data_IF_287109622063
#
_entry.id   IF_287109622063
#
_cell.length_a   1.000
_cell.length_b   1.000
_cell.length_c   1.000
_cell.angle_alpha   90.00
_cell.angle_beta   90.00
_cell.angle_gamma   90.00
#
_symmetry.space_group_name_H-M   'P 1'
#
loop_
_entity.id
_entity.type
_entity.pdbx_description
1 polymer ?
#
# COMPACT_ATOMS: atom_id res chain seq x y z
N UNK A 1 38.96 -7.80 -15.56
CA UNK A 1 38.72 -6.33 -15.92
C UNK A 1 37.95 -5.50 -15.31
N UNK A 2 37.55 -4.93 -14.29
CA UNK A 2 37.17 -4.35 -12.65
C UNK A 2 37.37 -2.73 -13.10
N UNK A 3 38.05 -2.11 -13.97
CA UNK A 3 38.52 -0.57 -13.91
C UNK A 3 37.79 0.01 -14.63
N UNK A 4 36.85 -0.02 -15.96
CA UNK A 4 36.31 0.10 -16.70
C UNK A 4 35.32 1.32 -16.23
N UNK A 5 34.52 0.81 -15.53
CA UNK A 5 33.05 0.85 -15.02
C UNK A 5 33.13 2.27 -13.93
N UNK A 6 34.22 2.67 -13.40
CA UNK A 6 34.30 3.53 -12.81
C UNK A 6 34.42 5.43 -13.13
N UNK A 7 35.06 5.18 -14.39
CA UNK A 7 35.55 6.10 -15.59
C UNK A 7 34.30 6.78 -16.10
N UNK A 8 33.39 5.57 -16.32
CA UNK A 8 32.00 5.89 -17.05
C UNK A 8 30.68 6.94 -16.60
N UNK A 9 31.15 6.59 -14.67
CA UNK A 9 30.32 7.08 -14.13
C UNK A 9 30.45 8.50 -13.55
N UNK A 10 32.26 8.93 -13.60
CA UNK A 10 32.41 10.37 -13.16
C UNK A 10 32.46 11.18 -14.87
N UNK A 11 32.33 10.97 -15.84
CA UNK A 11 32.31 11.48 -17.17
C UNK A 11 30.74 11.99 -17.00
N UNK A 12 30.02 10.86 -16.74
CA UNK A 12 28.40 11.19 -17.11
C UNK A 12 28.46 12.58 -15.70
N UNK A 13 28.72 12.91 -14.73
CA UNK A 13 28.20 13.71 -13.90
C UNK A 13 28.75 15.23 -14.27
N UNK A 14 29.96 15.04 -15.10
CA UNK A 14 30.35 16.42 -15.51
C UNK A 14 29.68 17.49 -16.50
N UNK A 15 28.68 16.06 -17.33
CA UNK A 15 28.22 16.77 -19.14
C UNK A 15 26.60 17.28 -17.92
N UNK A 16 25.95 16.89 -17.26
CA UNK A 16 24.26 17.40 -16.38
C UNK A 16 24.94 18.78 -16.25
N UNK A 17 26.07 19.13 -15.50
CA UNK A 17 26.29 20.21 -14.72
C UNK A 17 26.63 21.73 -15.91
N UNK A 18 26.66 21.54 -17.08
CA UNK A 18 27.62 22.21 -18.00
C UNK A 18 26.07 23.54 -18.63
N UNK A 19 24.97 22.46 -18.82
CA UNK A 19 24.05 22.89 -19.87
C UNK A 19 23.17 23.43 -18.71
N UNK A 20 23.09 23.57 -17.30
CA UNK A 20 22.43 24.98 -16.24
C UNK A 20 23.23 26.40 -16.53
N UNK A 21 24.19 26.09 -16.83
CA UNK A 21 24.87 27.72 -16.68
C UNK A 21 24.58 28.81 -18.59
N UNK A 22 24.27 27.94 -19.33
CA UNK A 22 23.81 28.57 -20.58
C UNK A 22 22.61 28.96 -20.68
N UNK A 23 21.62 28.86 -20.22
CA UNK A 23 20.43 29.07 -20.74
C UNK A 23 19.81 30.55 -19.95
N UNK A 24 20.88 31.28 -19.61
CA UNK A 24 19.81 32.64 -18.76
C UNK A 24 20.44 33.79 -19.76
N UNK A 25 20.94 33.57 -21.00
CA UNK A 25 21.05 34.75 -21.69
C UNK A 25 20.80 33.88 -23.72
N UNK A 26 19.24 34.41 -23.71
CA UNK A 26 18.50 34.93 -24.63
C UNK A 26 16.99 34.33 -24.73
N UNK A 27 16.12 35.08 -23.92
CA UNK A 27 14.92 35.30 -24.02
C UNK A 27 14.47 36.18 -25.38
N UNK A 28 14.90 36.36 -26.10
CA UNK A 28 14.05 36.70 -27.03
C UNK A 28 13.19 36.72 -28.25
N UNK A 29 12.00 36.44 -27.76
CA UNK A 29 10.62 36.58 -28.35
C UNK A 29 10.68 34.29 -28.86
N UNK A 30 11.42 34.12 -29.84
CA UNK A 30 11.13 33.17 -30.27
C UNK A 30 10.66 31.73 -29.39
N UNK A 31 11.63 31.96 -28.45
CA UNK A 31 11.33 31.01 -27.51
C UNK A 31 9.75 30.78 -26.86
N UNK A 32 9.08 32.11 -26.76
CA UNK A 32 7.57 32.12 -26.06
C UNK A 32 6.77 31.59 -27.54
N UNK A 33 7.00 31.73 -28.49
CA UNK A 33 6.39 30.80 -29.68
C UNK A 33 6.18 29.35 -29.76
N UNK A 34 7.14 28.98 -29.31
CA UNK A 34 7.34 27.40 -29.68
C UNK A 34 7.18 27.05 -28.28
N UNK A 35 6.74 27.09 -27.30
CA UNK A 35 6.51 26.48 -26.00
C UNK A 35 4.81 26.83 -26.00
N UNK A 36 4.21 27.60 -26.81
CA UNK A 36 3.14 27.51 -27.10
C UNK A 36 2.14 26.87 -28.09
N UNK A 37 2.97 26.31 -29.12
CA UNK A 37 2.84 25.59 -30.24
C UNK A 37 3.25 24.04 -29.69
N UNK A 38 4.08 23.73 -28.96
CA UNK A 38 4.22 22.05 -28.44
C UNK A 38 2.78 22.50 -27.45
N UNK A 39 2.44 23.06 -26.57
CA UNK A 39 1.51 23.23 -25.48
C UNK A 39 0.10 23.21 -25.97
N UNK A 40 -0.30 23.51 -27.35
CA UNK A 40 -1.79 23.14 -28.19
C UNK A 40 -2.03 21.98 -28.91
N UNK A 41 -0.66 21.25 -29.01
CA UNK A 41 -0.43 19.91 -29.96
C UNK A 41 -0.70 19.12 -28.85
N UNK A 42 0.14 19.24 -27.67
CA UNK A 42 0.37 18.43 -26.72
C UNK A 42 -0.99 18.47 -26.01
N UNK A 43 -1.58 19.41 -25.57
CA UNK A 43 -3.37 19.38 -25.13
C UNK A 43 -4.40 18.63 -25.95
N UNK A 44 -4.32 18.94 -27.05
CA UNK A 44 -5.25 18.07 -28.02
C UNK A 44 -5.36 16.38 -27.77
N UNK A 45 -3.99 15.82 -27.78
CA UNK A 45 -3.44 14.39 -27.84
C UNK A 45 -3.65 13.99 -26.29
N UNK A 46 -3.54 14.76 -25.20
CA UNK A 46 -3.89 14.22 -23.73
C UNK A 46 -5.19 14.55 -23.31
N UNK A 47 -6.01 15.37 -23.98
CA UNK A 47 -7.46 15.24 -23.99
C UNK A 47 -7.87 14.13 -24.10
N UNK A 48 -7.51 12.94 -25.66
CA UNK A 48 -7.96 12.13 -25.79
C UNK A 48 -7.62 10.75 -25.31
N UNK A 49 -6.84 10.83 -24.15
CA UNK A 49 -6.29 9.43 -23.53
C UNK A 49 -6.68 9.73 -22.07
N UNK A 50 -7.50 10.33 -21.59
CA UNK A 50 -8.99 10.32 -20.28
C UNK A 50 -9.49 8.76 -20.85
N UNK A 51 -8.86 8.01 -20.81
CA UNK A 51 -8.93 6.64 -21.13
C UNK A 51 -9.93 6.76 -19.56
N UNK A 52 -10.83 6.44 -19.28
CA UNK A 52 -11.63 6.45 -17.95
C UNK A 52 -10.76 6.03 -17.07
N UNK A 53 -10.39 7.17 -16.11
CA UNK A 53 -10.02 6.44 -14.87
C UNK A 53 -10.52 5.62 -14.37
N UNK A 54 -9.97 4.25 -14.23
CA UNK A 54 -10.89 3.31 -13.53
C UNK A 54 -11.40 3.29 -12.28
N UNK A 55 -13.14 3.77 -12.14
CA UNK A 55 -13.37 4.38 -10.87
C UNK A 55 -12.99 3.48 -9.96
N UNK A 56 -12.30 4.17 -9.28
CA UNK A 56 -11.58 3.89 -7.63
C UNK A 56 -12.98 3.19 -7.01
N UNK A 57 -12.66 1.54 -6.87
CA UNK A 57 -13.94 1.28 -6.28
C UNK A 57 -14.06 2.22 -4.75
N UNK A 58 -15.00 2.77 -4.66
CA UNK A 58 -15.47 3.09 -3.70
C UNK A 58 -14.80 2.74 -2.48
N UNK A 59 -13.94 3.28 -1.63
CA UNK A 59 -13.35 2.35 -0.45
C UNK A 59 -14.50 1.98 0.62
N UNK A 60 -14.75 0.50 0.07
CA UNK A 60 -15.79 0.01 0.79
C UNK A 60 -15.26 0.07 2.10
N UNK A 61 -16.04 0.58 2.72
CA UNK A 61 -15.86 0.59 4.72
C UNK A 61 -15.18 -1.05 4.65
N UNK A 62 -13.53 -0.82 5.35
CA UNK A 62 -13.08 -2.02 5.33
C UNK A 62 -13.69 -2.81 6.36
N UNK A 63 -13.85 -3.47 5.97
CA UNK A 63 -15.43 -4.51 6.31
C UNK A 63 -13.73 -5.44 6.84
N UNK A 64 -14.19 -6.14 8.11
CA UNK A 64 -12.80 -7.14 8.50
C UNK A 64 -13.55 -8.34 8.25
N UNK A 65 -13.04 -8.75 7.41
CA UNK A 65 -13.29 -9.67 6.52
C UNK A 65 -12.87 -11.25 7.46
N UNK A 66 -13.67 -12.22 7.64
CA UNK A 66 -13.31 -13.56 8.21
C UNK A 66 -11.73 -13.80 8.23
N UNK A 67 -11.55 -14.04 6.18
CA UNK A 67 -10.18 -14.22 5.66
C UNK A 67 -8.90 -13.26 6.60
N UNK A 68 -9.14 -12.10 6.85
CA UNK A 68 -8.04 -11.23 7.78
C UNK A 68 -8.20 -11.12 9.17
N UNK A 69 -8.77 -12.14 10.16
CA UNK A 69 -8.68 -12.33 11.25
C UNK A 69 -7.66 -13.83 11.03
N UNK A 70 -8.58 -14.88 10.36
CA UNK A 70 -7.64 -15.74 9.80
C UNK A 70 -6.36 -15.90 9.85
N UNK A 71 -5.63 -14.85 8.93
CA UNK A 71 -4.21 -13.93 8.72
C UNK A 71 -3.70 -13.72 9.96
N UNK A 72 -4.36 -12.57 10.75
CA UNK A 72 -4.02 -12.21 11.59
C UNK A 72 -3.72 -13.08 13.06
N UNK A 73 -4.66 -14.18 13.34
CA UNK A 73 -4.27 -15.63 14.13
C UNK A 73 -2.60 -16.11 13.04
N UNK A 74 -2.83 -16.44 11.88
CA UNK A 74 -1.52 -17.15 11.65
C UNK A 74 -0.39 -16.21 12.03
N UNK A 75 -0.43 -15.07 12.13
CA UNK A 75 0.45 -13.84 12.39
C UNK A 75 1.12 -14.17 13.84
N UNK A 76 0.07 -14.10 14.68
CA UNK A 76 0.33 -13.63 16.09
C UNK A 76 0.89 -15.41 16.36
N UNK A 77 0.97 -16.60 15.61
CA UNK A 77 1.39 -17.79 16.09
C UNK A 77 0.34 -18.88 15.96
N UNK A 78 -0.59 -18.67 15.11
CA UNK A 78 -1.86 -19.54 14.93
C UNK A 78 -2.71 -19.65 16.01
N UNK A 79 -2.78 -19.01 17.16
CA UNK A 79 -3.49 -18.01 18.38
C UNK A 79 -4.15 -16.68 18.35
N UNK A 80 -5.37 -17.02 18.94
CA UNK A 80 -6.17 -15.51 18.59
C UNK A 80 -6.91 -15.21 20.07
N UNK A 81 -6.67 -14.49 20.54
CA UNK A 81 -7.48 -13.64 21.74
C UNK A 81 -9.19 -12.76 21.30
N UNK A 82 -9.60 -12.74 22.23
CA UNK A 82 -10.97 -11.22 22.35
C UNK A 82 -10.03 -10.54 22.29
N UNK A 83 -9.21 -9.91 22.78
CA UNK A 83 -8.24 -8.71 23.43
C UNK A 83 -7.43 -8.45 22.74
N UNK A 84 -6.61 -9.91 22.06
CA UNK A 84 -6.06 -9.25 20.65
C UNK A 84 -6.66 -8.70 19.24
N UNK A 85 -7.80 -9.38 19.19
CA UNK A 85 -8.53 -8.89 18.08
C UNK A 85 -8.89 -7.37 18.50
N UNK A 86 -9.19 -6.57 19.38
CA UNK A 86 -9.82 -5.25 19.49
C UNK A 86 -8.55 -4.61 20.09
N UNK A 87 -7.39 -5.04 20.18
CA UNK A 87 -5.87 -3.97 19.88
C UNK A 87 -5.44 -4.30 18.04
N UNK A 88 -5.48 -4.98 17.23
CA UNK A 88 -5.85 -5.22 16.44
C UNK A 88 -6.25 -4.77 15.22
N UNK A 89 -7.93 -4.52 15.49
CA UNK A 89 -9.06 -3.79 14.58
C UNK A 89 -9.79 -2.88 15.67
N UNK A 90 -10.53 -2.42 14.99
CA UNK A 90 -11.55 -1.06 15.71
C UNK A 90 -12.80 -2.02 16.20
N UNK A 91 -12.86 -3.37 16.03
CA UNK A 91 -14.20 -3.75 16.60
C UNK A 91 -14.08 -4.10 18.14
N UNK A 92 -15.36 -3.99 18.57
CA UNK A 92 -15.88 -3.42 20.03
C UNK A 92 -15.68 -4.92 20.69
N UNK A 93 -15.53 -4.98 22.33
CA UNK A 93 -15.23 -6.68 22.51
C UNK A 93 -16.80 -7.87 22.25
N UNK A 94 -17.69 -7.22 22.09
CA UNK A 94 -19.21 -8.18 21.79
C UNK A 94 -18.92 -8.70 20.06
N UNK A 95 -18.44 -7.26 19.35
CA UNK A 95 -18.46 -7.82 17.82
C UNK A 95 -17.34 -8.85 17.83
N UNK A 96 -16.35 -8.55 18.22
CA UNK A 96 -14.76 -9.83 18.36
C UNK A 96 -14.98 -10.89 19.01
N UNK A 97 -15.47 -11.22 19.47
CA UNK A 97 -16.54 -12.58 20.62
C UNK A 97 -17.45 -13.13 19.68
N UNK A 98 -18.22 -12.53 18.89
CA UNK A 98 -19.43 -12.80 17.99
C UNK A 98 -18.80 -13.18 16.70
N UNK A 99 -17.64 -12.39 16.09
CA UNK A 99 -16.92 -12.79 14.84
C UNK A 99 -16.15 -14.21 15.28
N UNK A 100 -15.25 -13.97 16.48
CA UNK A 100 -14.83 -15.48 17.07
C UNK A 100 -15.58 -16.78 16.99
N UNK A 101 -16.90 -16.42 17.68
CA UNK A 101 -17.66 -17.34 18.01
C UNK A 101 -18.57 -17.97 16.73
N UNK A 102 -18.17 -17.09 15.57
CA UNK A 102 -18.66 -17.80 14.06
C UNK A 102 -17.82 -18.23 13.47
N UNK A 103 -16.63 -17.97 13.73
CA UNK A 103 -15.36 -18.94 12.95
C UNK A 103 -15.19 -20.30 13.66
N UNK A 104 -15.42 -19.98 15.25
CA UNK A 104 -15.20 -21.19 15.63
C UNK A 104 -17.01 -22.23 15.43
N UNK A 105 -18.12 -21.97 15.14
CA UNK A 105 -19.38 -22.25 14.46
C UNK A 105 -18.77 -23.26 12.93
N UNK A 106 -18.07 -22.23 12.13
CA UNK A 106 -17.23 -22.59 10.84
C UNK A 106 -16.57 -23.57 10.97
N UNK A 107 -16.02 -23.86 11.72
CA UNK A 107 -14.55 -24.41 12.14
C UNK A 107 -13.63 -24.49 12.11
N UNK A 108 -13.70 -22.90 11.58
CA UNK A 108 -11.94 -22.17 11.19
C UNK A 108 -11.19 -22.50 12.12
N UNK A 109 -11.58 -22.54 13.29
CA UNK A 109 -10.89 -22.48 15.03
C UNK A 109 -11.28 -23.55 15.93
N UNK A 110 -10.88 -23.61 16.99
CA UNK A 110 -11.33 -23.92 18.11
C UNK A 110 -11.05 -23.47 19.31
N UNK A 111 -11.23 -23.44 20.16
CA UNK A 111 -11.31 -23.05 21.62
C UNK A 111 -10.15 -23.75 22.35
N UNK A 112 -9.02 -23.03 22.84
CA UNK A 112 -8.15 -24.22 24.21
C UNK A 112 -9.01 -24.13 25.39
N UNK A 113 -10.04 -25.17 25.72
CA UNK A 113 -10.04 -25.23 26.97
C UNK A 113 -9.43 -25.07 28.09
N UNK A 114 -7.86 -26.23 27.93
CA UNK A 114 -7.45 -26.27 28.63
C UNK A 114 -6.55 -24.62 29.31
N UNK A 115 -6.20 -23.99 28.31
CA UNK A 115 -5.76 -22.86 28.73
C UNK A 115 -6.73 -21.85 29.15
N UNK A 116 -8.31 -22.17 29.12
CA UNK A 116 -9.57 -21.32 29.56
C UNK A 116 -9.01 -21.23 31.14
N UNK A 117 -9.26 -22.72 32.09
CA UNK A 117 -9.24 -22.87 33.30
C UNK A 117 -7.63 -22.61 33.94
N UNK A 118 -6.64 -22.56 33.45
CA UNK A 118 -5.77 -21.75 34.06
C UNK A 118 -5.59 -20.28 34.17
N UNK A 119 -5.43 -19.68 32.71
CA UNK A 119 -5.48 -18.09 32.69
C UNK A 119 -6.91 -17.08 32.94
N UNK A 120 -7.91 -18.19 32.79
CA UNK A 120 -9.43 -17.48 32.82
C UNK A 120 -9.44 -16.65 31.29
N UNK A 121 -8.77 -17.08 30.32
CA UNK A 121 -8.66 -16.05 29.04
C UNK A 121 -8.71 -17.36 28.17
N UNK A 122 -9.65 -16.95 27.24
CA UNK A 122 -9.99 -17.48 26.09
C UNK A 122 -9.23 -17.56 24.63
N UNK A 123 -8.36 -18.35 24.48
CA UNK A 123 -7.83 -18.35 22.73
C UNK A 123 -8.38 -19.43 22.17
N UNK A 124 -8.45 -18.98 20.81
CA UNK A 124 -8.50 -19.58 19.94
C UNK A 124 -7.35 -19.69 18.85
N UNK A 125 -7.54 -20.89 18.58
CA UNK A 125 -6.79 -22.09 17.77
C UNK A 125 -6.99 -22.50 16.63
N UNK A 126 -6.46 -21.70 15.30
CA UNK A 126 -6.54 -21.62 14.51
C UNK A 126 -5.65 -22.64 13.52
N UNK A 127 -5.99 -23.74 12.83
CA UNK A 127 -5.14 -24.85 12.02
C UNK A 127 -5.00 -23.93 10.81
#
# INVERSE_FOLDING_TARGET
MEGNNKIAGIILMCWGSLQALGSLVSFNVAGLVISIIIGTIGWRFYSKSQKKLPSVPNPSKFELTDELIIRLARRLGGRLSVEDLITQTSLNREQARERLDRLSQKGDCTIDLDQVQESGKIYYIFN
#
